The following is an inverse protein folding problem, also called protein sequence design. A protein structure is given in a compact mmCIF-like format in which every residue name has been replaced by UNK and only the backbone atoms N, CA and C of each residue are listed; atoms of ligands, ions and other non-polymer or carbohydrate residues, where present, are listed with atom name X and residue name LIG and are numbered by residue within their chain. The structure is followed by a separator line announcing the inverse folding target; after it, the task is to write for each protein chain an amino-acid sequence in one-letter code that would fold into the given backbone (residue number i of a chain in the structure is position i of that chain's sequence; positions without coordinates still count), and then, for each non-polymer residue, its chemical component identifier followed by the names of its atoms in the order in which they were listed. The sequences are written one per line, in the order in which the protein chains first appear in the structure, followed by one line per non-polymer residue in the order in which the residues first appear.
data_IF_076371421319
#
_entry.id   IF_076371421319
#
_cell.length_a   1.000
_cell.length_b   1.000
_cell.length_c   1.000
_cell.angle_alpha   90.00
_cell.angle_beta   90.00
_cell.angle_gamma   90.00
#
_symmetry.space_group_name_H-M   'P 1'
#
loop_
_entity.id
_entity.type
_entity.pdbx_description
1 polymer ?
#
# COMPACT_ATOMS: atom_id res chain seq x y z
N UNK A 1 4.70 -2.12 16.80
CA UNK A 1 3.56 -1.30 16.87
C UNK A 1 2.15 -1.35 17.73
N UNK A 2 1.78 -0.20 18.16
CA UNK A 2 0.86 -0.16 19.35
C UNK A 2 -0.15 -0.28 18.46
N UNK A 3 -1.13 -1.10 18.69
CA UNK A 3 -2.33 -1.23 18.41
C UNK A 3 -3.62 0.25 18.50
N UNK A 4 -3.20 1.77 19.10
CA UNK A 4 -3.58 2.62 18.70
C UNK A 4 -3.48 3.44 17.59
N UNK A 5 -2.76 3.04 16.77
CA UNK A 5 -2.15 3.73 15.51
C UNK A 5 -3.12 2.63 14.21
N UNK A 6 -4.10 2.09 14.42
CA UNK A 6 -4.78 1.50 13.47
C UNK A 6 -5.43 2.51 12.82
N UNK A 7 -5.28 3.55 11.75
CA UNK A 7 -5.73 4.06 10.91
C UNK A 7 -6.91 3.27 10.18
N UNK A 8 -8.24 3.74 10.19
CA UNK A 8 -9.18 3.20 9.71
C UNK A 8 -8.75 3.76 7.84
N UNK A 9 -8.03 4.46 7.50
CA UNK A 9 -8.20 4.96 6.26
C UNK A 9 -6.61 4.19 6.09
N UNK A 10 -6.10 3.52 6.14
CA UNK A 10 -5.24 2.59 6.03
C UNK A 10 -5.51 1.92 4.62
N UNK A 11 -6.42 1.30 4.49
CA UNK A 11 -6.59 0.25 3.41
C UNK A 11 -6.84 1.05 2.52
N UNK A 12 -7.96 2.55 2.29
CA UNK A 12 -8.04 3.25 1.50
C UNK A 12 -7.02 3.66 0.94
N UNK A 13 -5.47 4.06 1.40
CA UNK A 13 -4.66 5.19 1.23
C UNK A 13 -3.61 3.85 0.56
N UNK A 14 -3.32 2.83 0.76
CA UNK A 14 -3.05 1.50 0.50
C UNK A 14 -3.06 1.47 -1.84
N UNK A 15 -4.96 2.07 -1.93
CA UNK A 15 -5.20 1.92 -2.70
C UNK A 15 -5.37 3.17 -3.94
N UNK A 16 -4.98 3.79 -3.18
CA UNK A 16 -5.36 5.58 -3.40
C UNK A 16 -3.67 6.22 -3.75
N UNK A 17 -2.70 5.84 -2.67
CA UNK A 17 -1.84 6.38 -3.05
C UNK A 17 -0.64 5.98 -3.97
N UNK A 18 0.11 6.93 -4.27
CA UNK A 18 0.75 6.97 -5.37
C UNK A 18 2.41 6.77 -4.58
N UNK A 19 3.37 6.20 -5.33
CA UNK A 19 4.48 5.90 -4.87
C UNK A 19 5.26 7.44 -5.38
N UNK A 20 6.04 7.92 -4.21
CA UNK A 20 6.40 9.29 -4.32
C UNK A 20 7.53 9.34 -5.16
N UNK A 21 8.35 8.30 -4.91
CA UNK A 21 9.71 8.21 -5.65
C UNK A 21 10.23 7.09 -5.84
N UNK A 22 11.54 6.41 -6.67
CA UNK A 22 12.21 5.26 -7.15
C UNK A 22 11.85 4.63 -8.38
N UNK A 23 11.72 3.66 -8.56
CA UNK A 23 11.75 2.90 -9.59
C UNK A 23 10.05 2.91 -10.46
N UNK A 24 8.92 2.91 -9.15
CA UNK A 24 7.90 2.55 -9.22
C UNK A 24 6.78 3.95 -9.27
N UNK A 25 7.90 5.19 -8.89
CA UNK A 25 7.18 5.97 -8.86
C UNK A 25 5.92 6.55 -9.74
N UNK A 26 4.78 7.16 -9.07
CA UNK A 26 3.53 7.02 -9.88
C UNK A 26 3.08 6.02 -9.90
N UNK A 27 3.06 4.63 -9.58
CA UNK A 27 2.50 3.47 -9.65
C UNK A 27 1.27 3.67 -7.97
N UNK A 28 0.20 2.84 -7.89
CA UNK A 28 -0.33 2.66 -6.37
C UNK A 28 0.47 1.71 -6.26
N UNK A 29 0.76 2.29 -4.51
CA UNK A 29 1.24 1.38 -3.46
C UNK A 29 0.94 -0.10 -3.41
N UNK A 30 -0.73 -0.62 -3.59
CA UNK A 30 -1.56 -2.06 -3.91
C UNK A 30 -0.92 -2.83 -5.07
N UNK A 31 -0.50 -1.39 -6.24
CA UNK A 31 0.03 -2.41 -7.60
C UNK A 31 1.69 -3.17 -7.64
N UNK A 32 2.06 -2.66 -6.33
CA UNK A 32 3.39 -2.66 -6.12
C UNK A 32 4.24 -4.04 -6.32
N UNK A 33 5.04 -4.77 -6.73
CA UNK A 33 5.42 -6.05 -7.03
C UNK A 33 6.04 -6.71 -5.79
N UNK A 34 5.53 -7.81 -5.02
CA UNK A 34 6.21 -8.80 -4.28
C UNK A 34 7.87 -8.27 -4.04
N UNK A 35 8.60 -8.65 -5.04
CA UNK A 35 9.86 -8.60 -4.67
C UNK A 35 10.66 -7.14 -4.46
N UNK A 36 9.47 -6.05 -4.56
CA UNK A 36 10.16 -4.57 -4.23
C UNK A 36 9.56 -4.29 -2.45
N UNK A 37 8.21 -4.69 -2.26
CA UNK A 37 7.73 -4.86 -0.86
C UNK A 37 8.87 -5.91 0.27
N UNK A 38 8.98 -6.96 -1.04
CA UNK A 38 9.90 -7.58 0.34
C UNK A 38 11.30 -7.19 0.43
N UNK A 39 12.04 -6.07 -0.30
CA UNK A 39 13.06 -5.08 -0.39
C UNK A 39 13.08 -4.23 0.62
N UNK A 40 12.13 -3.59 0.58
CA UNK A 40 12.09 -2.52 0.63
C UNK A 40 11.56 -2.86 3.13
N UNK A 41 11.01 -3.73 2.86
CA UNK A 41 10.60 -4.35 4.47
C UNK A 41 11.94 -4.45 5.19
N UNK A 42 13.16 -4.99 3.85
CA UNK A 42 14.69 -5.17 4.52
C UNK A 42 15.07 -4.31 4.74
N UNK A 43 15.46 -3.53 3.64
CA UNK A 43 16.36 -2.09 3.51
C UNK A 43 15.80 -0.63 3.15
N UNK A 44 14.24 -0.62 3.30
CA UNK A 44 13.67 0.71 3.20
C UNK A 44 13.76 1.23 4.35
N UNK A 45 13.49 2.66 4.71
CA UNK A 45 13.45 3.58 5.56
C UNK A 45 11.87 3.42 5.86
N UNK A 46 11.61 3.12 7.24
CA UNK A 46 10.03 2.50 7.38
C UNK A 46 9.74 3.94 8.29
N UNK A 47 10.18 5.41 7.67
CA UNK A 47 9.59 6.45 8.22
C UNK A 47 8.76 7.20 7.31
N UNK A 48 7.74 8.00 8.44
CA UNK A 48 6.46 8.46 7.84
C UNK A 48 5.26 7.46 7.41
N UNK A 49 4.53 8.12 7.01
CA UNK A 49 3.12 7.41 6.49
C UNK A 49 3.25 6.77 5.45
N UNK A 50 4.40 7.08 4.40
CA UNK A 50 4.51 6.28 3.25
C UNK A 50 5.41 4.44 3.42
N UNK A 51 6.32 4.73 4.76
CA UNK A 51 7.33 3.28 5.16
C UNK A 51 5.59 2.35 5.26
N UNK A 52 5.07 3.44 6.37
CA UNK A 52 3.59 2.65 7.38
C UNK A 52 3.18 1.63 5.75
N UNK A 53 2.50 2.07 4.82
CA UNK A 53 1.80 2.02 3.95
C UNK A 53 2.49 0.72 3.35
N UNK A 54 3.91 1.00 2.72
CA UNK A 54 4.78 -0.17 2.29
C UNK A 54 4.76 -1.21 3.27
N UNK A 55 5.14 -1.25 4.66
CA UNK A 55 4.71 -2.40 5.42
C UNK A 55 3.87 -3.03 5.49
N UNK A 56 2.67 -2.56 5.67
CA UNK A 56 1.67 -3.20 5.67
C UNK A 56 1.33 -3.82 4.64
N UNK A 57 1.42 -3.17 3.23
CA UNK A 57 1.35 -3.67 1.95
C UNK A 57 2.26 -5.04 2.11
N UNK A 58 3.23 -5.06 2.36
CA UNK A 58 4.45 -6.34 2.48
C UNK A 58 3.45 -7.61 3.23
N UNK A 59 3.09 -6.70 4.35
CA UNK A 59 2.39 -7.83 5.33
C UNK A 59 1.35 -8.59 4.44
N UNK A 60 0.20 -7.63 4.00
CA UNK A 60 -1.16 -8.13 3.29
C UNK A 60 -0.63 -9.32 2.03
N UNK A 61 0.68 -8.53 1.32
CA UNK A 61 1.09 -9.58 0.25
C UNK A 61 1.40 -11.17 0.85
N UNK A 62 2.67 -11.25 1.65
CA UNK A 62 3.17 -12.01 1.79
C UNK A 62 2.32 -13.00 2.54
N UNK A 63 1.11 -13.00 2.97
CA UNK A 63 -0.21 -13.73 4.05
C UNK A 63 -1.03 -13.88 2.76
N UNK A 64 -0.73 -13.85 1.17
CA UNK A 64 -1.53 -13.51 0.46
C UNK A 64 -3.24 -13.07 0.12
N UNK A 65 -3.15 -12.64 1.42
CA UNK A 65 -3.96 -10.98 1.03
C UNK A 65 -4.47 -10.10 0.34
N UNK A 66 -3.72 -10.17 -1.12
CA UNK A 66 -4.08 -9.23 -2.25
C UNK A 66 -5.30 -8.84 -2.48
N UNK A 67 -5.99 -10.12 -2.91
CA UNK A 67 -7.50 -10.16 -3.21
C UNK A 67 -8.34 -9.16 -2.24
N UNK A 68 -8.45 -9.29 -1.06
CA UNK A 68 -9.34 -8.40 -0.26
C UNK A 68 -8.97 -6.96 -0.54
N UNK A 69 -8.32 -5.76 -1.50
CA UNK A 69 -7.82 -4.80 -1.67
C UNK A 69 -8.68 -4.58 -3.32
N UNK A 70 -9.24 -5.67 -3.88
CA UNK A 70 -9.32 -5.53 -4.71
C UNK A 70 -10.81 -5.01 -5.33
N UNK A 71 -11.66 -5.29 -4.46
CA UNK A 71 -13.03 -4.16 -4.37
C UNK A 71 -12.91 -2.37 -3.92
N UNK A 72 -11.44 -2.21 -3.13
CA UNK A 72 -11.52 -1.10 -3.22
C UNK A 72 -10.74 -0.51 -4.11
N UNK A 73 -10.05 -1.23 -4.48
CA UNK A 73 -9.28 -0.71 -6.34
C UNK A 73 -10.34 -0.47 -7.25
N UNK A 74 -11.22 -0.97 -6.87
CA UNK A 74 -12.04 -0.63 -8.16
C UNK A 74 -12.68 0.04 -8.43
N UNK A 75 -13.62 0.49 -6.49
CA UNK A 75 -14.06 1.90 -6.40
C UNK A 75 -13.08 2.96 -6.34
N UNK A 76 -12.26 2.50 -6.14
CA UNK A 76 -10.80 3.97 -6.63
C UNK A 76 -10.76 4.22 -7.84
N UNK A 77 -10.69 3.47 -8.55
CA UNK A 77 -10.81 3.58 -10.22
C UNK A 77 -11.49 3.88 -10.71
N UNK A 78 -12.80 3.66 -10.11
CA UNK A 78 -14.38 3.97 -10.70
C UNK A 78 -14.17 5.75 -10.98
N UNK A 79 -14.74 6.18 -12.01
CA UNK A 79 -14.68 7.26 -12.62
C UNK A 79 -15.80 8.16 -11.11
N UNK A 80 -15.32 8.97 -11.03
CA UNK A 80 -16.17 9.89 -9.98
C UNK A 80 -17.91 10.54 -11.25
N UNK A 81 -18.40 9.69 -11.00
CA UNK A 81 -19.90 10.13 -11.83
C UNK A 81 -20.26 11.60 -10.79
N UNK A 82 -19.74 12.78 -11.49
CA UNK A 82 -20.07 13.99 -10.36
C UNK A 82 -22.21 14.12 -10.91
#
# INVERSE_FOLDING_TARGET
MRFEDADPEVLTQLVTTKMPFGKYKGELIATLPSPYLAWYARHGTAKGRIGVLLLTMYEIDRNGLRPLLTPLLDKARAPKND
#
